data_IF_801860266821
#
_entry.id   IF_801860266821
#
_cell.length_a   1.000
_cell.length_b   1.000
_cell.length_c   1.000
_cell.angle_alpha   90.00
_cell.angle_beta   90.00
_cell.angle_gamma   90.00
#
_symmetry.space_group_name_H-M   'P 1'
#
loop_
_entity.id
_entity.type
_entity.pdbx_description
1 polymer ?
#
# COMPACT_ATOMS: atom_id res chain seq x y z
N UNK A 1 -1.26 2.05 -29.01
CA UNK A 1 -1.51 3.18 -29.29
C UNK A 1 -0.18 3.83 -29.99
N UNK A 2 0.24 4.53 -31.37
CA UNK A 2 1.13 4.63 -31.86
C UNK A 2 1.95 5.92 -30.47
N UNK A 3 0.42 6.91 -30.01
CA UNK A 3 1.08 8.08 -29.76
C UNK A 3 1.50 8.13 -28.23
N UNK A 4 1.51 7.00 -27.54
CA UNK A 4 1.88 6.43 -26.33
C UNK A 4 3.15 6.36 -26.22
N UNK A 5 4.42 6.88 -24.78
CA UNK A 5 5.42 6.93 -24.68
C UNK A 5 5.68 5.86 -25.07
N UNK A 6 7.20 5.51 -25.54
CA UNK A 6 7.57 4.13 -25.26
C UNK A 6 8.25 3.63 -24.03
N UNK A 7 8.50 4.49 -23.16
CA UNK A 7 9.42 4.70 -21.98
C UNK A 7 8.67 5.26 -21.15
N UNK A 8 8.52 4.81 -19.69
CA UNK A 8 8.37 5.44 -18.38
C UNK A 8 9.56 5.05 -17.63
N UNK A 9 10.21 6.27 -17.33
CA UNK A 9 11.28 6.24 -16.18
C UNK A 9 10.76 6.68 -15.02
N UNK A 10 11.12 5.32 -13.94
CA UNK A 10 11.05 5.79 -12.81
C UNK A 10 12.13 6.56 -12.12
N UNK A 11 11.87 7.40 -11.20
CA UNK A 11 12.95 8.09 -10.73
C UNK A 11 12.40 7.96 -9.38
N UNK A 12 11.49 8.52 -8.56
CA UNK A 12 10.94 8.44 -7.71
C UNK A 12 11.60 7.00 -6.66
N UNK A 13 12.25 7.12 -5.08
CA UNK A 13 12.81 6.01 -4.42
C UNK A 13 12.15 5.64 -3.63
N UNK A 14 10.38 6.75 -3.51
CA UNK A 14 9.34 7.29 -2.65
C UNK A 14 8.22 7.22 -3.56
N UNK A 15 7.28 6.00 -3.19
CA UNK A 15 5.87 6.39 -4.18
C UNK A 15 4.48 6.23 -2.97
N UNK A 16 3.63 7.03 -3.33
CA UNK A 16 2.52 7.21 -2.75
C UNK A 16 1.78 6.28 -3.31
N UNK A 17 0.61 5.44 -3.26
CA UNK A 17 -0.36 5.31 -3.87
C UNK A 17 -1.75 4.90 -2.74
N UNK A 18 -2.64 6.37 -3.54
CA UNK A 18 -4.09 6.35 -2.86
C UNK A 18 -5.32 5.56 -3.40
N UNK A 19 -5.46 4.75 -2.14
CA UNK A 19 -7.09 3.55 -1.95
C UNK A 19 -6.47 2.66 -1.35
N UNK A 20 -6.99 1.52 -0.89
CA UNK A 20 -7.08 0.32 -0.21
C UNK A 20 -8.03 -0.96 -0.66
N UNK A 21 -7.68 -0.38 -1.91
CA UNK A 21 -8.52 -1.82 -2.88
C UNK A 21 -7.20 -2.69 -4.13
N UNK A 22 -8.08 -3.69 -4.31
CA UNK A 22 -6.80 -5.09 -4.78
C UNK A 22 -5.84 -4.36 -6.05
N UNK A 23 -6.85 -2.90 -6.18
CA UNK A 23 -5.95 -1.86 -7.95
C UNK A 23 -3.89 -1.97 -6.87
N UNK A 24 -4.46 -0.96 -5.82
CA UNK A 24 -3.32 -0.45 -4.94
C UNK A 24 -2.59 -1.64 -4.60
N UNK A 25 -2.96 -2.60 -4.46
CA UNK A 25 -2.35 -3.75 -3.85
C UNK A 25 -1.18 -4.03 -5.05
N UNK A 26 -1.84 -4.23 -6.20
CA UNK A 26 -1.37 -4.54 -7.36
C UNK A 26 0.02 -3.77 -7.99
N UNK A 27 -0.55 -2.48 -7.73
CA UNK A 27 0.78 -1.31 -7.93
C UNK A 27 1.77 -1.27 -6.83
N UNK A 28 1.65 -1.93 -5.92
CA UNK A 28 2.54 -1.67 -4.59
C UNK A 28 3.22 -2.83 -4.84
N UNK A 29 2.71 -4.30 -5.64
CA UNK A 29 3.24 -5.31 -5.57
C UNK A 29 3.99 -5.24 -6.85
N UNK A 30 3.73 -4.74 -8.14
CA UNK A 30 4.52 -4.46 -9.13
C UNK A 30 5.44 -3.27 -8.89
N UNK A 31 5.26 -2.59 -8.33
CA UNK A 31 6.73 -1.45 -8.17
C UNK A 31 7.69 -1.70 -7.15
N UNK A 32 7.60 -2.59 -5.99
CA UNK A 32 8.48 -3.48 -5.41
C UNK A 32 9.08 -4.90 -5.74
N UNK A 33 8.38 -5.34 -6.43
CA UNK A 33 9.09 -6.69 -7.45
C UNK A 33 10.18 -6.60 -8.12
N UNK A 34 11.14 -7.15 -7.84
CA UNK A 34 12.33 -7.49 -8.43
C UNK A 34 12.25 -7.93 -9.81
N UNK A 35 13.43 -7.60 -10.65
CA UNK A 35 12.89 -8.46 -12.08
C UNK A 35 13.09 -9.71 -12.23
N UNK A 36 13.81 -10.67 -11.79
CA UNK A 36 13.49 -12.33 -12.28
C UNK A 36 12.51 -12.75 -11.78
N UNK A 37 11.44 -12.22 -10.86
CA UNK A 37 10.33 -12.71 -10.12
C UNK A 37 9.01 -12.25 -11.41
N UNK A 38 9.41 -11.29 -11.79
CA UNK A 38 8.11 -10.39 -13.57
C UNK A 38 8.33 -11.09 -14.34
N UNK A 39 9.90 -11.88 -14.83
CA UNK A 39 10.14 -12.35 -16.12
C UNK A 39 9.67 -13.52 -16.00
N UNK A 40 9.07 -14.09 -15.33
CA UNK A 40 8.38 -15.45 -15.17
C UNK A 40 6.68 -15.32 -15.82
N UNK A 41 6.94 -14.01 -16.50
CA UNK A 41 5.31 -14.00 -16.72
C UNK A 41 5.61 -13.00 -18.50
N UNK A 42 4.38 -13.08 -19.48
CA UNK A 42 5.07 -12.19 -20.65
C UNK A 42 5.08 -10.46 -20.26
N UNK A 43 6.76 -10.02 -20.06
CA UNK A 43 6.95 -8.62 -19.84
C UNK A 43 7.42 -8.24 -21.22
N UNK A 44 6.89 -7.35 -21.89
CA UNK A 44 7.76 -6.31 -23.03
C UNK A 44 9.24 -6.11 -22.69
N UNK A 45 10.12 -6.45 -23.63
CA UNK A 45 11.74 -6.29 -23.61
C UNK A 45 11.69 -4.79 -22.70
N UNK A 46 11.00 -3.88 -23.31
CA UNK A 46 11.21 -2.57 -22.91
C UNK A 46 10.65 -2.06 -21.67
N UNK A 47 9.52 -2.61 -21.35
CA UNK A 47 9.04 -2.96 -20.25
C UNK A 47 10.13 -3.28 -19.04
N UNK A 48 10.66 -4.47 -19.07
CA UNK A 48 11.30 -5.19 -18.40
C UNK A 48 12.93 -4.39 -18.11
N UNK A 49 13.34 -3.52 -19.38
CA UNK A 49 14.60 -2.64 -18.92
C UNK A 49 14.21 -1.78 -17.83
N UNK A 50 12.59 -1.45 -17.84
CA UNK A 50 12.67 -0.16 -16.89
C UNK A 50 12.23 -0.72 -15.58
N UNK A 51 11.90 -1.71 -15.12
CA UNK A 51 11.88 -2.12 -13.95
C UNK A 51 12.97 -2.49 -13.69
N UNK A 52 13.78 -3.09 -14.36
CA UNK A 52 15.38 -3.57 -13.78
C UNK A 52 16.07 -2.10 -13.33
N UNK A 53 15.99 -1.09 -13.54
CA UNK A 53 16.21 0.22 -13.71
C UNK A 53 15.08 0.31 -12.59
N UNK A 54 14.29 0.21 -11.88
CA UNK A 54 13.39 0.97 -10.89
C UNK A 54 13.89 1.28 -9.59
N UNK A 55 14.26 2.19 -9.46
CA UNK A 55 14.95 2.49 -8.28
C UNK A 55 13.83 2.44 -6.36
N UNK A 56 12.51 2.09 -6.49
CA UNK A 56 11.88 2.05 -5.95
C UNK A 56 12.40 1.36 -4.67
N UNK A 57 12.20 2.17 -3.32
CA UNK A 57 12.73 1.12 -2.31
C UNK A 57 10.95 1.49 -0.91
N UNK A 58 10.92 2.34 -1.13
CA UNK A 58 9.12 2.65 -0.41
C UNK A 58 8.11 2.54 -0.86
N UNK A 59 6.70 2.19 -0.63
CA UNK A 59 5.50 2.24 -1.09
C UNK A 59 4.79 2.47 -0.20
N UNK A 60 4.15 3.25 0.04
CA UNK A 60 2.97 4.09 0.51
C UNK A 60 1.71 3.95 0.48
N UNK A 61 0.89 3.23 0.61
CA UNK A 61 -0.18 2.78 0.30
C UNK A 61 -1.22 3.79 1.26
N UNK A 62 -2.47 4.70 1.08
CA UNK A 62 -2.93 5.25 1.76
C UNK A 62 -4.73 5.26 1.56
N UNK A 63 -4.83 4.71 3.18
CA UNK A 63 -6.17 4.61 3.33
C UNK A 63 -6.83 5.45 4.46
N UNK A 64 -8.33 6.38 4.08
CA UNK A 64 -8.89 6.80 5.11
C UNK A 64 -9.77 6.57 6.33
N UNK A 65 -9.97 4.94 6.16
CA UNK A 65 -10.30 4.16 7.23
C UNK A 65 -9.51 3.31 7.65
N UNK A 66 -10.33 2.32 8.62
CA UNK A 66 -9.04 1.70 9.23
C UNK A 66 -9.39 -0.31 8.59
N UNK A 67 -8.14 -1.09 9.07
CA UNK A 67 -8.27 -1.96 8.82
C UNK A 67 -9.60 -3.39 8.64
N UNK A 68 -10.19 -3.02 9.21
CA UNK A 68 -12.00 -3.44 9.29
C UNK A 68 -12.84 -2.76 8.11
N UNK A 69 -12.47 -1.83 7.60
CA UNK A 69 -12.82 -1.14 6.33
C UNK A 69 -12.14 -1.52 4.74
N UNK A 70 -11.10 -1.97 4.75
CA UNK A 70 -10.29 -2.28 3.40
C UNK A 70 -11.03 -3.18 2.39
N UNK A 71 -11.00 -2.39 1.29
CA UNK A 71 -11.95 -3.22 0.27
C UNK A 71 -10.51 -4.58 -0.48
N UNK A 72 -9.50 -4.69 -0.31
CA UNK A 72 -8.29 -5.80 -0.98
C UNK A 72 -9.00 -7.15 -0.27
N UNK A 73 -9.06 -7.84 -1.08
CA UNK A 73 -9.13 -9.57 -1.15
C UNK A 73 -8.04 -10.12 0.48
N UNK A 74 -8.26 -11.37 0.66
CA UNK A 74 -7.34 -11.96 1.47
C UNK A 74 -6.34 -12.48 0.25
N UNK A 75 -6.76 -12.85 -0.77
CA UNK A 75 -5.67 -13.34 -1.52
C UNK A 75 -5.05 -12.45 -2.26
N UNK A 76 -5.29 -11.27 -2.67
CA UNK A 76 -4.26 -9.89 -2.74
C UNK A 76 -3.11 -9.71 -1.79
N UNK A 77 -4.30 -10.05 -0.50
CA UNK A 77 -2.80 -9.13 0.68
C UNK A 77 -1.72 -10.53 0.95
N UNK A 78 -1.89 -11.71 0.86
CA UNK A 78 -1.31 -12.71 0.81
C UNK A 78 -0.55 -13.04 -0.31
N UNK A 79 -0.80 -12.86 -1.55
CA UNK A 79 0.16 -12.39 -2.82
C UNK A 79 1.25 -11.23 -2.50
N UNK A 80 0.68 -10.03 -1.78
CA UNK A 80 1.75 -9.20 -1.46
C UNK A 80 3.06 -9.57 -0.25
N UNK A 81 2.07 -10.37 0.24
CA UNK A 81 3.16 -10.89 1.47
C UNK A 81 4.15 -12.25 1.24
N UNK A 82 4.17 -12.66 0.09
CA UNK A 82 4.99 -13.45 -1.15
C UNK A 82 6.14 -12.83 -1.85
N UNK A 83 6.20 -11.62 -1.87
CA UNK A 83 6.99 -10.72 -2.94
C UNK A 83 8.39 -11.22 -2.04
N UNK A 84 9.24 -11.41 -2.66
CA UNK A 84 10.29 -11.96 -2.06
C UNK A 84 11.35 -9.93 -2.04
N UNK A 85 12.53 -10.47 -0.50
CA UNK A 85 12.75 -9.22 -0.20
C UNK A 85 12.18 -7.99 0.05
N UNK A 86 10.70 -7.70 0.66
CA UNK A 86 9.97 -6.49 0.65
C UNK A 86 9.38 -7.39 2.03
N UNK A 87 9.60 -6.25 2.71
CA UNK A 87 8.97 -5.69 3.96
C UNK A 87 7.33 -4.60 3.77
N UNK A 88 6.23 -5.61 4.83
CA UNK A 88 4.99 -4.70 4.85
C UNK A 88 4.93 -4.38 6.49
N UNK A 89 4.94 -3.28 6.36
CA UNK A 89 4.39 -2.19 7.86
C UNK A 89 3.29 -1.99 7.91
N UNK A 90 2.99 -2.19 8.94
CA UNK A 90 0.97 -1.71 9.53
C UNK A 90 1.22 -1.13 10.48
N UNK A 91 1.55 -0.15 11.19
CA UNK A 91 0.83 0.79 12.47
C UNK A 91 0.35 -0.06 13.23
N UNK A 92 0.13 -0.96 14.36
CA UNK A 92 -0.44 -1.62 15.69
C UNK A 92 -1.64 -0.61 16.21
N UNK A 93 -1.26 0.51 16.33
CA UNK A 93 -2.53 1.52 16.65
C UNK A 93 -3.52 1.87 15.81
N UNK A 94 -3.36 0.95 14.80
CA UNK A 94 -4.56 1.14 13.51
C UNK A 94 -5.62 0.20 14.24
N UNK A 95 -5.10 -0.98 15.45
CA UNK A 95 -6.14 -2.31 15.53
C UNK A 95 -7.13 -1.72 16.70
N UNK A 96 -7.26 -0.85 17.22
CA UNK A 96 -8.43 -0.08 17.79
C UNK A 96 -9.60 -0.40 17.40
N UNK A 97 -10.12 -1.35 17.35
CA UNK A 97 -11.31 -1.94 16.71
C UNK A 97 -13.11 -0.82 17.51
N UNK A 98 -13.39 0.00 17.11
CA UNK A 98 -14.45 0.19 17.32
C UNK A 98 -15.95 -0.75 17.50
N UNK A 99 -16.81 -0.27 17.66
CA UNK A 99 -18.24 -0.83 17.82
C UNK A 99 -18.62 -1.54 16.65
N UNK A 100 -18.32 -0.25 15.34
CA UNK A 100 -18.57 -0.33 14.09
C UNK A 100 -17.96 -1.71 12.95
N UNK A 101 -16.66 -1.26 13.66
CA UNK A 101 -15.51 -2.42 12.92
C UNK A 101 -15.83 -3.74 13.58
N UNK A 102 -15.84 -4.25 15.07
CA UNK A 102 -16.25 -5.15 15.86
C UNK A 102 -17.53 -5.92 15.00
N UNK A 103 -18.69 -4.86 14.62
CA UNK A 103 -19.52 -5.51 13.98
C UNK A 103 -19.36 -6.11 12.25
N UNK A 104 -18.59 -5.44 11.88
CA UNK A 104 -18.20 -5.52 10.87
C UNK A 104 -17.64 -7.27 10.52
N UNK A 105 -16.39 -7.30 11.88
CA UNK A 105 -15.53 -8.45 11.98
C UNK A 105 -15.84 -9.32 12.32
N UNK A 106 -17.04 -9.54 12.44
CA UNK A 106 -18.02 -10.77 13.35
C UNK A 106 -19.36 -11.13 11.82
N UNK A 107 -19.35 -9.89 11.26
CA UNK A 107 -20.42 -10.52 9.51
C UNK A 107 -19.38 -11.16 8.67
N UNK A 108 -18.61 -11.15 8.35
CA UNK A 108 -17.51 -10.95 7.56
C UNK A 108 -16.38 -11.67 7.71
N UNK A 109 -16.48 -13.48 7.14
CA UNK A 109 -15.59 -14.08 7.42
C UNK A 109 -14.29 -13.13 6.39
N UNK A 110 -14.64 -12.98 5.44
CA UNK A 110 -13.35 -12.35 4.32
C UNK A 110 -12.38 -11.58 5.13
N UNK A 111 -13.44 -10.48 5.99
CA UNK A 111 -12.90 -8.92 6.61
C UNK A 111 -12.20 -9.47 7.87
N UNK A 112 -12.95 -10.79 8.67
CA UNK A 112 -11.65 -11.51 9.43
C UNK A 112 -10.30 -11.88 9.05
N UNK A 113 -10.32 -12.70 7.91
CA UNK A 113 -9.17 -13.12 7.54
C UNK A 113 -8.31 -11.90 7.26
N UNK A 114 -8.50 -10.87 6.49
CA UNK A 114 -7.62 -9.63 5.97
C UNK A 114 -6.93 -9.45 7.42
N UNK A 115 -7.69 -8.84 8.40
CA UNK A 115 -7.40 -8.18 9.25
C UNK A 115 -6.58 -8.97 10.63
N UNK A 116 -6.55 -10.36 10.51
CA UNK A 116 -5.61 -11.23 10.75
C UNK A 116 -4.09 -11.38 10.25
N UNK A 117 -4.50 -11.43 8.54
CA UNK A 117 -3.45 -10.88 8.11
C UNK A 117 -2.10 -9.68 8.52
N UNK A 118 -3.00 -8.90 8.38
CA UNK A 118 -2.27 -7.38 8.81
C UNK A 118 -1.67 -7.43 10.29
N UNK A 119 -2.90 -8.15 11.16
CA UNK A 119 -2.13 -7.77 12.53
C UNK A 119 -1.18 -9.05 12.46
N UNK A 120 -0.87 -9.59 11.85
CA UNK A 120 0.60 -10.74 12.16
C UNK A 120 1.74 -9.75 11.30
N UNK A 121 1.61 -9.00 10.29
CA UNK A 121 2.46 -8.32 9.98
C UNK A 121 2.73 -6.56 10.70
N UNK A 122 1.57 -6.29 11.49
CA UNK A 122 2.07 -4.95 12.43
C UNK A 122 3.00 -5.87 14.26
N UNK A 123 2.59 -6.38 13.90
CA UNK A 123 3.45 -7.75 15.16
C UNK A 123 4.92 -7.96 15.24
N UNK A 124 5.23 -7.83 13.62
CA UNK A 124 6.49 -7.95 13.52
C UNK A 124 7.22 -7.14 14.13
N UNK A 125 8.79 -8.00 14.48
CA UNK A 125 9.45 -6.62 15.22
C UNK A 125 9.88 -5.96 14.45
N UNK A 126 10.27 -4.38 14.66
CA UNK A 126 11.08 -3.48 13.69
C UNK A 126 12.58 -4.11 13.22
N UNK A 127 13.06 -4.50 14.06
CA UNK A 127 14.92 -5.18 13.71
C UNK A 127 14.62 -6.42 12.91
N UNK A 128 13.15 -7.37 12.78
CA UNK A 128 13.15 -7.90 11.51
C UNK A 128 12.88 -7.55 9.80
N UNK A 129 12.99 -6.23 10.05
CA UNK A 129 12.74 -5.88 8.77
C UNK A 129 13.92 -5.01 7.66
N UNK A 130 14.61 -6.34 7.39
CA UNK A 130 15.67 -5.92 6.55
C UNK A 130 15.70 -5.96 5.23
N UNK A 131 14.41 -6.62 4.22
CA UNK A 131 14.48 -6.39 3.34
C UNK A 131 14.99 -4.93 2.59
N UNK A 132 15.55 -4.88 1.06
CA UNK A 132 15.51 -3.33 0.56
C UNK A 132 14.88 -3.04 0.37
N UNK A 133 13.58 -3.22 0.12
CA UNK A 133 12.02 -2.58 -0.20
C UNK A 133 10.80 -2.63 0.91
N UNK A 134 10.76 -1.84 1.06
CA UNK A 134 9.50 -1.62 2.07
C UNK A 134 8.04 -1.22 1.68
N UNK A 135 6.64 -1.76 1.59
CA UNK A 135 5.18 -1.28 1.30
C UNK A 135 4.52 -0.89 2.93
N UNK A 136 4.21 0.43 2.81
CA UNK A 136 3.57 0.88 3.99
C UNK A 136 2.51 0.81 3.76
N UNK A 137 1.52 0.83 4.50
CA UNK A 137 0.10 0.36 4.70
C UNK A 137 -0.33 1.29 5.67
N UNK A 138 -0.68 2.75 5.15
CA UNK A 138 -1.34 3.48 6.30
C UNK A 138 -2.61 3.73 6.32
N UNK A 139 -3.14 3.07 7.64
CA UNK A 139 -4.82 3.29 7.82
C UNK A 139 -4.92 4.63 8.55
N UNK A 140 -6.53 4.98 8.30
CA UNK A 140 -6.84 6.12 9.23
C UNK A 140 -6.07 7.88 8.61
N UNK A 141 -5.11 7.54 7.55
CA UNK A 141 -4.90 8.46 6.91
C UNK A 141 -5.65 8.85 5.11
N UNK A 142 -6.49 10.03 5.45
CA UNK A 142 -6.59 10.68 4.09
C UNK A 142 -5.78 11.69 3.57
N UNK A 143 -5.26 11.66 2.41
CA UNK A 143 -4.69 12.85 1.48
C UNK A 143 -5.55 14.13 1.33
N UNK A 144 -4.96 14.99 1.80
CA UNK A 144 -5.15 16.99 1.60
C UNK A 144 -4.53 16.55 0.72
N UNK A 145 -3.12 17.16 0.41
CA UNK A 145 -2.32 18.16 -0.42
C UNK A 145 -1.42 17.30 -0.60
N UNK A 146 -0.97 18.20 -2.18
CA UNK A 146 0.43 17.05 -2.61
C UNK A 146 1.35 18.76 -2.66
N UNK A 147 2.47 18.58 -2.18
CA UNK A 147 3.44 19.89 -2.19
C UNK A 147 4.20 19.78 -3.17
N UNK A 148 4.60 20.23 -3.88
CA UNK A 148 5.23 20.71 -4.74
C UNK A 148 7.07 20.90 -4.59
N UNK A 149 8.07 20.90 -5.13
CA UNK A 149 9.56 21.66 -5.03
C UNK A 149 9.36 22.88 -6.06
N UNK A 150 10.53 23.17 -6.31
CA UNK A 150 10.89 24.57 -6.82
C UNK A 150 10.68 24.32 -8.46
N UNK A 151 11.35 23.34 -8.45
CA UNK A 151 10.87 22.59 -10.17
C UNK A 151 9.57 21.76 -10.43
N UNK A 152 9.12 21.61 -9.64
CA UNK A 152 7.47 21.89 -10.05
C UNK A 152 7.09 20.02 -9.84
N UNK A 153 8.15 19.11 -9.16
CA UNK A 153 8.09 17.50 -9.41
C UNK A 153 7.52 17.43 -7.81
N UNK A 154 6.55 16.39 -7.05
CA UNK A 154 6.05 15.90 -6.33
C UNK A 154 7.60 16.19 -4.84
N UNK A 155 7.01 16.63 -3.59
CA UNK A 155 8.33 16.84 -2.29
C UNK A 155 7.07 16.06 -1.56
N UNK A 156 6.70 16.28 -1.33
CA UNK A 156 5.39 15.92 0.46
C UNK A 156 4.14 15.48 -0.17
N UNK A 157 3.23 14.27 0.43
CA UNK A 157 1.82 14.33 0.58
C UNK A 157 1.68 14.84 1.90
N UNK A 158 0.67 15.72 2.45
CA UNK A 158 0.10 15.97 3.45
C UNK A 158 -1.08 14.83 3.54
N UNK A 159 -1.20 14.41 4.58
CA UNK A 159 -2.25 13.75 4.93
C UNK A 159 -3.15 14.03 6.33
N UNK A 160 -4.28 13.91 6.74
CA UNK A 160 -4.92 14.18 7.38
C UNK A 160 -5.15 12.85 8.33
N UNK A 161 -5.00 12.30 9.93
CA UNK A 161 -5.33 11.95 10.36
C UNK A 161 -7.40 11.82 10.35
N UNK A 162 -7.50 10.50 10.76
CA UNK A 162 -9.27 10.22 10.65
C UNK A 162 -9.79 9.16 12.00
N UNK A 163 -10.73 9.34 11.83
CA UNK A 163 -11.33 8.47 12.89
C UNK A 163 -13.32 8.02 12.18
N UNK A 164 -13.54 6.68 12.45
CA UNK A 164 -14.26 7.03 11.98
C UNK A 164 -15.65 7.02 13.26
N UNK A 165 -16.61 7.73 12.60
CA UNK A 165 -17.93 8.01 12.96
C UNK A 165 -19.10 7.29 13.64
N UNK A 166 -18.81 5.72 13.44
CA UNK A 166 -19.57 4.91 13.97
C UNK A 166 -20.39 4.32 12.56
N UNK A 167 -20.63 5.18 11.89
CA UNK A 167 -21.40 4.45 10.49
C UNK A 167 -21.08 3.67 9.51
N UNK A 168 -19.56 3.84 9.70
CA UNK A 168 -18.85 3.79 8.65
C UNK A 168 -17.77 4.95 8.16
N UNK A 169 -18.47 5.95 8.17
CA UNK A 169 -18.00 7.15 7.65
C UNK A 169 -16.79 7.56 8.46
N UNK A 170 -16.00 8.71 8.14
CA UNK A 170 -15.17 8.91 8.41
C UNK A 170 -14.96 10.67 8.74
N UNK A 171 -14.19 11.28 9.80
CA UNK A 171 -13.65 12.78 10.07
C UNK A 171 -12.07 12.92 10.50
N UNK A 172 -12.25 14.29 10.06
CA UNK A 172 -10.55 14.08 10.44
C UNK A 172 -10.44 14.95 11.88
N UNK A 173 -9.58 14.30 12.21
CA UNK A 173 -9.21 14.28 13.98
C UNK A 173 -8.81 15.43 14.10
N UNK A 174 -8.24 16.82 13.26
CA UNK A 174 -7.70 17.89 13.65
C UNK A 174 -6.21 18.35 13.64
#
# INVERSE_FOLDING_TARGET
HPDYPRTWPLEARQVAVIGVGNVALDVARVLTKHLPEMITTDVPSNVAAQLAANPVEEVHVFGRRGPAQVKFTPLELRELGHVSDVDIIVSEEDFDFDEGSQRTLKSSNQQRQVVKTLTSYASRDPEDHKASRRIYLHMFDAPEEILADEAGNVRALVTQRTELTGDGSVEGTG
#
